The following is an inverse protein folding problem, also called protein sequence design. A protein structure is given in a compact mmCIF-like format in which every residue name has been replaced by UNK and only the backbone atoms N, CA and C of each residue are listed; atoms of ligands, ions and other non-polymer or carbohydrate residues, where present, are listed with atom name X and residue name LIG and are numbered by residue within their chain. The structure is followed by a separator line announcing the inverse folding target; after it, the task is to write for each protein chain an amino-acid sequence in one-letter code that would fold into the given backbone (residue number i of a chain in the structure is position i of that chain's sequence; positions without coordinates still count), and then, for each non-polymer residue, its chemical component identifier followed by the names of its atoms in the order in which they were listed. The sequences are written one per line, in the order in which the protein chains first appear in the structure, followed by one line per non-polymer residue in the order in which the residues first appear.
data_IF_643785581817
#
_entry.id   IF_643785581817
#
_cell.length_a   1.000
_cell.length_b   1.000
_cell.length_c   1.000
_cell.angle_alpha   90.00
_cell.angle_beta   90.00
_cell.angle_gamma   90.00
#
_symmetry.space_group_name_H-M   'P 1'
#
loop_
_entity.id
_entity.type
_entity.pdbx_description
1 polymer ?
#
# COMPACT_ATOMS: atom_id res chain seq x y z
N UNK A 1 -11.20 -10.53 -24.68
CA UNK A 1 -12.11 -11.04 -23.87
C UNK A 1 -12.14 -9.91 -22.74
N UNK A 2 -13.08 -8.89 -22.59
CA UNK A 2 -13.26 -7.83 -21.42
C UNK A 2 -12.75 -7.85 -20.33
N UNK A 3 -12.12 -7.94 -19.73
CA UNK A 3 -11.79 -8.30 -18.35
C UNK A 3 -11.84 -6.75 -17.92
N UNK A 4 -13.51 -6.73 -17.28
CA UNK A 4 -13.89 -5.99 -16.36
C UNK A 4 -13.11 -6.72 -15.37
N UNK A 5 -12.23 -5.49 -14.63
CA UNK A 5 -11.81 -5.63 -13.30
C UNK A 5 -12.57 -6.02 -12.02
N UNK A 6 -12.68 -6.88 -11.45
CA UNK A 6 -13.61 -7.10 -10.36
C UNK A 6 -13.18 -6.11 -8.87
N UNK A 7 -13.65 -4.65 -9.58
CA UNK A 7 -13.39 -3.88 -8.73
C UNK A 7 -14.55 -3.10 -7.66
N UNK A 8 -14.38 -3.37 -6.87
CA UNK A 8 -15.30 -2.63 -5.63
C UNK A 8 -14.71 -1.45 -4.43
N UNK A 9 -15.84 -0.36 -4.58
CA UNK A 9 -15.67 0.78 -3.85
C UNK A 9 -15.80 -0.13 -2.51
N UNK A 10 -15.37 0.47 -1.10
CA UNK A 10 -15.07 0.13 0.22
C UNK A 10 -14.96 0.68 0.83
N UNK A 11 -14.88 -0.12 2.16
CA UNK A 11 -13.91 0.41 3.45
C UNK A 11 -13.06 -0.56 3.98
N UNK A 12 -11.94 -0.21 4.26
CA UNK A 12 -11.17 -1.15 5.35
C UNK A 12 -10.86 -0.58 6.23
N UNK A 13 -10.49 -1.15 7.39
CA UNK A 13 -10.10 -1.48 8.90
C UNK A 13 -8.41 -1.71 9.00
N UNK A 14 -8.08 -0.49 9.29
CA UNK A 14 -6.02 -0.66 9.57
C UNK A 14 -5.59 0.14 10.48
N UNK A 15 -5.55 -0.57 11.24
CA UNK A 15 -4.86 -0.31 12.74
C UNK A 15 -5.92 0.34 13.58
N UNK A 16 -7.20 0.57 13.38
CA UNK A 16 -8.48 1.42 13.84
C UNK A 16 -8.71 2.17 12.95
N UNK A 17 -8.13 2.89 12.30
CA UNK A 17 -8.65 3.41 10.76
C UNK A 17 -9.43 3.12 9.71
N UNK A 18 -10.49 3.92 9.01
CA UNK A 18 -11.19 3.60 8.63
C UNK A 18 -10.85 4.89 6.99
N UNK A 19 -10.75 3.50 6.20
CA UNK A 19 -9.99 4.02 4.90
C UNK A 19 -10.99 3.64 3.39
N UNK A 20 -11.93 4.64 2.91
CA UNK A 20 -12.17 4.35 1.29
C UNK A 20 -11.12 3.65 0.94
N UNK A 21 -11.62 2.52 -0.16
CA UNK A 21 -10.83 2.08 -0.70
C UNK A 21 -11.28 1.40 -2.08
N UNK A 22 -10.55 0.95 -3.33
CA UNK A 22 -10.72 0.17 -4.20
C UNK A 22 -10.19 -1.82 -4.12
N UNK A 23 -11.46 -2.11 -3.48
CA UNK A 23 -10.77 -3.97 -3.21
C UNK A 23 -11.04 -4.21 -4.85
N UNK A 24 -10.00 -5.11 -4.74
CA UNK A 24 -9.62 -5.70 -5.94
C UNK A 24 -10.13 -7.53 -5.83
N UNK A 25 -10.51 -8.08 -6.68
CA UNK A 25 -10.59 -9.42 -6.47
C UNK A 25 -12.25 -9.34 -6.78
N UNK A 26 -12.73 -10.94 -6.82
CA UNK A 26 -13.71 -11.61 -7.19
C UNK A 26 -14.60 -11.35 -6.03
N UNK A 27 -15.85 -10.59 -6.25
CA UNK A 27 -17.03 -10.08 -5.23
C UNK A 27 -17.14 -11.31 -4.44
N UNK A 28 -17.53 -12.33 -4.59
CA UNK A 28 -17.76 -13.59 -3.61
C UNK A 28 -16.39 -14.16 -2.75
N UNK A 29 -15.24 -13.59 -2.99
CA UNK A 29 -14.37 -14.21 -2.65
C UNK A 29 -14.27 -12.74 -1.69
N UNK A 30 -14.22 -11.31 -2.04
CA UNK A 30 -14.22 -10.15 -1.05
C UNK A 30 -15.29 -10.55 -0.10
N UNK A 31 -16.53 -11.05 -0.25
CA UNK A 31 -17.64 -11.51 0.91
C UNK A 31 -17.17 -12.40 1.97
N UNK A 32 -16.37 -12.95 1.82
CA UNK A 32 -15.87 -13.74 2.90
C UNK A 32 -14.70 -13.31 3.53
N UNK A 33 -14.30 -12.03 3.19
CA UNK A 33 -13.28 -11.55 4.16
C UNK A 33 -14.22 -10.03 4.95
N UNK A 34 -15.32 -10.02 4.82
CA UNK A 34 -16.20 -9.43 5.43
C UNK A 34 -15.72 -9.50 7.26
N UNK A 35 -15.87 -8.02 7.90
CA UNK A 35 -14.85 -8.52 9.23
C UNK A 35 -14.17 -9.45 9.61
N UNK A 36 -13.14 -9.95 8.61
CA UNK A 36 -12.18 -10.91 9.14
C UNK A 36 -10.82 -10.14 8.51
N UNK A 37 -9.87 -10.65 9.54
CA UNK A 37 -8.38 -10.02 9.07
C UNK A 37 -7.56 -10.36 8.04
N UNK A 38 -7.06 -10.20 7.08
CA UNK A 38 -6.91 -10.37 5.57
C UNK A 38 -5.63 -9.52 5.52
N UNK A 39 -4.15 -10.58 4.93
CA UNK A 39 -3.21 -10.10 4.35
C UNK A 39 -3.46 -9.50 2.99
N UNK A 40 -2.98 -7.71 2.45
CA UNK A 40 -3.33 -7.27 1.39
C UNK A 40 -1.91 -6.44 1.07
N UNK A 41 -2.02 -6.76 -0.38
CA UNK A 41 -0.99 -5.72 -1.14
C UNK A 41 -1.85 -4.40 -1.41
N UNK A 42 -0.99 -3.35 -1.37
CA UNK A 42 -1.43 -1.79 -1.90
C UNK A 42 -0.88 -1.10 -2.72
N UNK A 43 -1.82 -0.58 -3.33
CA UNK A 43 -1.20 0.48 -4.38
C UNK A 43 -2.13 1.81 -4.52
N UNK A 44 -1.21 2.56 -4.32
CA UNK A 44 -2.06 4.35 -4.94
C UNK A 44 -1.76 4.49 -5.93
N UNK A 45 -2.77 5.10 -6.50
CA UNK A 45 -3.24 5.52 -8.27
C UNK A 45 -2.04 6.84 -8.34
N UNK A 46 -1.46 7.73 -7.28
CA UNK A 46 -1.10 8.92 -7.55
C UNK A 46 -0.21 9.04 -5.95
N UNK A 47 1.03 9.44 -6.24
CA UNK A 47 1.74 9.76 -4.92
C UNK A 47 2.10 11.30 -5.05
N UNK A 48 1.79 11.92 -3.61
CA UNK A 48 1.62 13.22 -3.95
C UNK A 48 3.24 13.87 -3.21
N UNK A 49 3.96 12.69 -2.45
CA UNK A 49 5.18 13.57 -1.63
C UNK A 49 5.60 12.09 -0.82
N UNK A 50 7.02 12.45 -0.80
CA UNK A 50 8.09 10.57 -0.16
C UNK A 50 8.94 11.47 0.69
N UNK A 51 8.65 11.19 1.61
CA UNK A 51 9.72 11.20 2.61
C UNK A 51 10.50 10.28 3.22
N UNK A 52 12.19 9.88 2.79
CA UNK A 52 12.84 8.86 3.02
C UNK A 52 13.97 9.22 3.98
N UNK A 53 15.00 8.14 4.40
CA UNK A 53 16.08 8.12 5.32
C UNK A 53 15.64 8.35 6.84
N UNK A 54 14.36 8.51 7.18
CA UNK A 54 13.66 8.82 8.41
C UNK A 54 14.18 7.58 9.42
N UNK A 55 14.61 8.54 10.94
CA UNK A 55 14.51 6.98 11.63
C UNK A 55 13.51 6.01 12.45
N UNK A 56 13.85 5.33 12.10
CA UNK A 56 12.92 3.65 12.23
C UNK A 56 12.27 4.03 13.58
N UNK A 57 10.67 3.63 13.43
CA UNK A 57 10.23 4.33 14.51
C UNK A 57 8.87 3.22 14.16
N UNK A 58 8.77 1.81 14.51
CA UNK A 58 7.61 0.76 14.01
C UNK A 58 6.24 1.07 14.74
N UNK A 59 6.26 2.12 15.81
CA UNK A 59 4.78 2.81 16.36
C UNK A 59 3.98 3.33 14.78
N UNK A 60 4.48 4.32 14.33
CA UNK A 60 4.18 4.89 13.61
C UNK A 60 4.35 4.15 11.97
N UNK A 61 4.82 2.94 11.50
CA UNK A 61 4.32 2.12 10.36
C UNK A 61 3.14 2.11 10.78
N UNK A 62 2.19 2.36 9.29
CA UNK A 62 1.14 1.59 9.19
C UNK A 62 0.58 2.94 7.73
N UNK A 63 -1.09 2.75 7.74
CA UNK A 63 -1.47 3.65 6.99
C UNK A 63 -2.69 4.25 7.53
N UNK A 64 -2.69 5.65 7.24
CA UNK A 64 -3.50 6.53 7.70
C UNK A 64 -3.93 7.62 7.10
N UNK A 65 -5.87 7.51 7.03
CA UNK A 65 -5.94 8.90 6.71
C UNK A 65 -5.81 10.17 6.71
N UNK A 66 -5.54 10.96 5.77
CA UNK A 66 -5.15 12.54 5.72
C UNK A 66 -6.52 13.05 5.68
N UNK A 67 -6.80 14.31 5.21
CA UNK A 67 -7.60 15.73 4.62
C UNK A 67 -7.61 15.46 2.91
N UNK A 68 -8.57 15.72 2.15
CA UNK A 68 -8.53 15.54 1.05
C UNK A 68 -8.73 14.09 0.34
N UNK A 69 -9.12 13.32 1.03
CA UNK A 69 -8.98 11.58 0.33
C UNK A 69 -7.52 11.31 0.34
N UNK A 70 -6.56 11.84 0.95
CA UNK A 70 -5.14 11.91 1.10
C UNK A 70 -4.69 10.29 1.69
N UNK A 71 -3.95 9.56 1.56
CA UNK A 71 -3.28 8.42 2.77
C UNK A 71 -1.97 8.60 3.09
N UNK A 72 -1.18 8.39 4.07
CA UNK A 72 -0.30 8.34 4.16
C UNK A 72 0.12 6.76 4.40
N UNK A 73 1.00 6.09 3.67
CA UNK A 73 1.54 4.86 3.85
C UNK A 73 2.72 5.31 4.87
N UNK A 74 3.39 4.94 6.01
CA UNK A 74 4.70 4.44 7.08
C UNK A 74 5.02 3.45 6.96
N UNK A 75 6.23 3.14 6.76
CA UNK A 75 6.90 1.56 6.65
C UNK A 75 8.29 1.49 5.81
N UNK A 76 9.11 0.57 6.16
CA UNK A 76 10.15 0.00 5.89
C UNK A 76 10.54 -0.23 4.09
N UNK A 77 11.12 0.07 3.43
CA UNK A 77 12.16 -0.45 1.97
C UNK A 77 12.35 -2.02 2.71
N UNK A 78 11.67 -3.15 2.42
CA UNK A 78 11.68 -4.23 2.74
C UNK A 78 12.67 -5.14 1.60
N UNK A 79 11.80 -4.75 0.11
CA UNK A 79 13.17 -5.32 -0.80
C UNK A 79 12.84 -4.37 -1.91
N UNK A 80 13.70 -4.99 -2.76
CA UNK A 80 13.99 -4.06 -4.30
C UNK A 80 14.41 -5.06 -5.14
N UNK A 81 13.21 -4.98 -5.86
CA UNK A 81 13.19 -6.04 -7.04
C UNK A 81 13.27 -5.27 -8.43
N UNK A 82 14.62 -5.39 -9.17
CA UNK A 82 15.15 -4.71 -10.11
C UNK A 82 14.29 -5.43 -11.09
N UNK A 83 14.03 -4.28 -11.89
CA UNK A 83 13.05 -4.55 -13.66
C UNK A 83 14.22 -4.51 -14.44
N UNK A 84 15.26 -3.25 -14.40
CA UNK A 84 16.53 -2.83 -15.53
C UNK A 84 17.20 -1.98 -14.64
N UNK A 85 18.33 -1.24 -15.73
CA UNK A 85 19.39 -0.85 -14.90
C UNK A 85 18.33 1.01 -13.94
N UNK A 86 17.47 1.45 -14.29
CA UNK A 86 16.87 2.64 -14.09
C UNK A 86 15.54 2.17 -13.26
N UNK A 87 15.11 1.44 -13.14
CA UNK A 87 13.94 0.93 -12.87
C UNK A 87 13.70 -0.24 -12.07
N UNK A 88 13.25 0.06 -10.30
CA UNK A 88 13.06 -1.12 -9.34
C UNK A 88 11.42 -0.90 -9.06
N UNK A 89 10.85 -1.66 -8.56
CA UNK A 89 9.87 -1.99 -8.04
C UNK A 89 10.41 -2.65 -6.12
N UNK A 90 9.82 -1.32 -5.11
CA UNK A 90 10.00 -1.10 -4.05
C UNK A 90 8.59 -2.01 -2.97
N UNK A 91 9.23 -3.03 -2.16
CA UNK A 91 8.11 -3.60 -1.60
C UNK A 91 8.41 -2.95 -0.23
N UNK A 92 7.27 -1.74 0.20
CA UNK A 92 7.42 -1.01 1.72
C UNK A 92 6.86 -2.21 2.64
N UNK A 93 7.28 -2.74 3.90
CA UNK A 93 6.46 -3.28 4.43
C UNK A 93 6.15 -2.55 5.36
N UNK A 94 4.91 -2.71 5.48
CA UNK A 94 4.02 -1.95 6.87
C UNK A 94 3.72 -2.80 7.89
N UNK A 95 4.04 -2.52 9.23
CA UNK A 95 4.15 -3.65 10.09
C UNK A 95 2.85 -3.67 10.86
N UNK A 96 2.55 -2.65 11.23
CA UNK A 96 1.41 -2.68 12.19
C UNK A 96 0.03 -3.42 11.19
N UNK A 97 -0.11 -4.00 10.13
CA UNK A 97 -1.17 -4.94 9.76
C UNK A 97 -0.88 -6.19 8.77
N UNK A 98 0.66 -6.47 8.67
CA UNK A 98 1.54 -7.24 7.44
C UNK A 98 0.99 -7.39 6.61
N UNK A 99 1.26 -5.94 6.01
CA UNK A 99 0.71 -5.54 4.61
C UNK A 99 1.84 -5.22 3.92
N UNK A 100 1.80 -4.92 2.09
CA UNK A 100 2.89 -4.35 1.49
C UNK A 100 2.56 -3.54 0.92
N UNK A 101 2.88 -1.72 0.67
CA UNK A 101 2.60 -1.04 -0.44
C UNK A 101 4.14 -1.72 -1.82
N UNK A 102 3.37 -1.84 -2.66
CA UNK A 102 4.20 -1.95 -4.19
C UNK A 102 4.29 -0.63 -4.83
N UNK A 103 5.41 -0.24 -5.06
CA UNK A 103 6.08 0.81 -5.62
C UNK A 103 7.10 1.49 -6.40
N UNK A 104 6.75 1.78 -7.98
CA UNK A 104 8.31 1.90 -8.67
C UNK A 104 8.94 2.76 -8.26
N UNK A 105 10.21 2.63 -8.31
CA UNK A 105 11.15 3.52 -7.99
C UNK A 105 11.21 5.09 -8.96
N UNK A 106 10.40 5.00 -9.90
CA UNK A 106 10.16 5.88 -10.99
C UNK A 106 8.96 6.82 -10.50
N UNK A 107 7.58 6.24 -10.04
CA UNK A 107 7.05 6.76 -8.95
C UNK A 107 7.15 8.00 -8.10
N UNK A 108 8.47 7.14 -7.23
CA UNK A 108 9.12 8.08 -5.90
C UNK A 108 9.62 8.83 -6.40
N UNK A 109 9.65 8.60 -7.85
CA UNK A 109 11.38 9.76 -8.16
C UNK A 109 12.53 9.83 -7.33
N UNK A 110 12.78 8.79 -6.42
CA UNK A 110 14.09 8.33 -5.48
C UNK A 110 14.06 6.85 -5.50
N UNK A 111 15.19 6.21 -4.90
CA UNK A 111 15.40 5.19 -4.68
C UNK A 111 15.95 4.74 -3.72
N UNK A 112 15.29 4.96 -2.32
CA UNK A 112 16.01 4.76 -0.80
C UNK A 112 16.25 3.16 -0.68
N UNK A 113 17.29 2.98 -0.05
CA UNK A 113 18.23 1.83 0.59
C UNK A 113 17.09 0.84 1.27
N UNK A 114 17.21 -0.19 1.17
CA UNK A 114 16.62 -1.92 1.68
C UNK A 114 16.96 -1.37 3.16
N UNK A 115 15.68 -1.20 3.82
CA UNK A 115 16.04 -0.99 5.59
C UNK A 115 15.64 0.27 5.71
N UNK A 116 15.36 1.33 5.24
CA UNK A 116 15.11 2.30 5.36
C UNK A 116 13.66 2.64 5.37
N UNK A 117 13.54 3.88 6.57
CA UNK A 117 12.09 4.00 7.00
C UNK A 117 11.67 5.19 5.73
N UNK A 118 10.06 4.84 5.45
CA UNK A 118 9.67 6.09 4.20
C UNK A 118 8.34 6.40 4.47
N UNK A 119 7.97 7.50 4.24
CA UNK A 119 6.70 8.13 4.33
C UNK A 119 6.55 8.18 3.12
N UNK A 120 5.36 7.89 2.33
CA UNK A 120 4.86 7.91 0.86
C UNK A 120 3.07 8.83 1.81
N UNK A 121 3.07 10.07 0.67
CA UNK A 121 1.49 10.06 0.72
C UNK A 121 0.94 10.16 -0.58
N UNK A 122 -0.06 9.56 -0.81
CA UNK A 122 -0.90 9.72 -2.23
C UNK A 122 -2.62 9.75 -2.17
N UNK A 123 -2.52 9.31 -3.24
CA UNK A 123 -4.06 9.05 -3.31
C UNK A 123 -4.97 8.15 -4.28
N UNK A 124 -5.74 7.11 -3.99
CA UNK A 124 -6.72 6.05 -4.85
C UNK A 124 -5.93 4.66 -4.06
N UNK A 125 -6.29 4.58 -3.17
CA UNK A 125 -5.97 3.26 -2.51
C UNK A 125 -6.51 2.19 -3.03
N UNK A 126 -5.80 1.35 -3.81
CA UNK A 126 -6.32 -0.11 -3.93
C UNK A 126 -5.88 -0.76 -3.73
N UNK A 127 -6.63 -2.13 -3.25
CA UNK A 127 -6.37 -3.09 -1.88
C UNK A 127 -6.62 -4.29 -2.68
N UNK A 128 -5.22 -5.39 -2.44
CA UNK A 128 -5.31 -6.50 -3.10
C UNK A 128 -4.75 -7.87 -2.34
N UNK A 129 -6.12 -8.23 -1.24
CA UNK A 129 -6.31 -8.91 -0.95
C UNK A 129 -5.81 -10.55 -1.25
N UNK A 130 -4.82 -11.06 -0.04
CA UNK A 130 -4.57 -12.64 -0.30
C UNK A 130 -6.01 -13.37 0.23
N UNK A 131 -6.22 -14.74 -0.52
CA UNK A 131 -7.06 -15.41 -0.32
C UNK A 131 -6.37 -16.85 0.20
N UNK A 132 -6.93 -17.19 1.36
CA UNK A 132 -5.95 -18.57 1.34
C UNK A 132 -6.78 -19.21 1.94
#
# INVERSE_FOLDING_TARGET
MDGHHDRHFGSITHNGQTLDAVLVGPYDRLQLLLHSDAIAEYELDEITSVESGLDKDDALSGVFPLTDNQIAVDGSIHRETKIDEFVSILDIYIQNGADFLAVSSEQLGQKPPVGSRIRIVGKGLHVYPTFI
#
